data_IF_595323476786
#
_entry.id   IF_595323476786
#
_cell.length_a   1.000
_cell.length_b   1.000
_cell.length_c   1.000
_cell.angle_alpha   90.00
_cell.angle_beta   90.00
_cell.angle_gamma   90.00
#
_symmetry.space_group_name_H-M   'P 1'
#
loop_
_entity.id
_entity.type
_entity.pdbx_description
1 polymer ?
#
# COMPACT_ATOMS: atom_id res chain seq x y z
N UNK A 1 7.52 -20.26 75.72
CA UNK A 1 8.44 -21.32 76.42
C UNK A 1 9.23 -21.63 75.31
N UNK A 2 10.40 -20.87 75.86
CA UNK A 2 11.46 -22.24 76.56
C UNK A 2 12.69 -22.72 75.44
N UNK A 3 13.47 -22.15 75.40
CA UNK A 3 15.00 -22.70 75.89
C UNK A 3 15.19 -23.87 75.18
N UNK A 4 16.85 -23.48 74.73
CA UNK A 4 18.20 -23.66 75.28
C UNK A 4 19.27 -23.90 74.41
N UNK A 5 20.56 -23.18 74.18
CA UNK A 5 21.28 -23.51 74.90
C UNK A 5 22.34 -24.53 74.12
N UNK A 6 23.61 -24.33 73.76
CA UNK A 6 24.61 -23.74 74.09
C UNK A 6 26.16 -24.67 73.79
N UNK A 7 26.95 -23.69 73.11
CA UNK A 7 28.34 -24.21 74.24
C UNK A 7 29.10 -25.27 73.79
N UNK A 8 30.19 -25.36 73.33
CA UNK A 8 31.27 -24.63 73.64
C UNK A 8 32.95 -24.78 72.88
N UNK A 9 33.58 -23.98 72.37
CA UNK A 9 35.14 -24.05 72.93
C UNK A 9 36.05 -25.12 72.35
N UNK A 10 37.23 -25.34 71.57
CA UNK A 10 38.55 -24.92 71.99
C UNK A 10 39.69 -25.32 70.89
N UNK A 11 40.29 -23.78 70.55
CA UNK A 11 41.81 -24.04 69.99
C UNK A 11 42.64 -24.73 70.84
N UNK A 12 44.01 -25.12 70.84
CA UNK A 12 44.68 -24.02 69.69
C UNK A 12 46.13 -25.02 69.32
N UNK A 13 46.95 -24.91 68.86
CA UNK A 13 48.16 -25.98 68.26
C UNK A 13 49.20 -25.82 67.32
N UNK A 14 50.01 -24.78 67.38
CA UNK A 14 51.10 -24.16 66.70
C UNK A 14 52.38 -25.59 66.75
N UNK A 15 52.72 -25.81 65.22
CA UNK A 15 54.36 -25.86 65.22
C UNK A 15 54.59 -25.67 63.39
N UNK A 16 55.98 -24.94 63.83
CA UNK A 16 56.68 -24.58 62.14
C UNK A 16 57.26 -25.55 62.42
N UNK A 17 57.94 -25.79 60.66
CA UNK A 17 58.98 -25.56 60.41
C UNK A 17 59.26 -26.16 58.57
N UNK A 18 60.04 -24.79 58.44
CA UNK A 18 61.00 -24.89 57.11
C UNK A 18 61.16 -25.32 56.62
N UNK A 19 61.33 -24.23 55.03
CA UNK A 19 62.17 -23.81 53.65
C UNK A 19 62.31 -25.38 52.83
N UNK A 20 61.99 -25.03 52.09
CA UNK A 20 62.88 -24.99 50.50
C UNK A 20 62.35 -24.22 49.61
N UNK A 21 63.61 -23.22 49.22
CA UNK A 21 63.30 -22.50 47.60
C UNK A 21 64.10 -22.97 46.57
N UNK A 22 63.38 -22.64 44.90
CA UNK A 22 63.67 -22.60 44.17
C UNK A 22 63.10 -23.52 43.74
N UNK A 23 62.44 -23.55 41.99
CA UNK A 23 63.32 -22.13 41.28
C UNK A 23 61.55 -21.54 40.20
N UNK A 24 61.11 -20.42 40.44
CA UNK A 24 60.64 -19.31 39.66
C UNK A 24 61.23 -19.67 38.29
N UNK A 25 60.64 -20.15 37.53
CA UNK A 25 60.80 -19.81 35.98
C UNK A 25 60.11 -20.60 35.06
N UNK A 26 59.24 -20.48 34.51
CA UNK A 26 58.15 -21.15 33.15
C UNK A 26 57.01 -21.67 33.39
N UNK A 27 55.89 -20.91 33.64
CA UNK A 27 54.76 -20.57 33.38
C UNK A 27 54.05 -19.55 33.02
N UNK A 28 54.18 -18.63 32.40
CA UNK A 28 53.67 -17.40 31.68
C UNK A 28 53.80 -17.76 30.35
N UNK A 29 52.80 -18.58 29.82
CA UNK A 29 52.71 -18.12 28.48
C UNK A 29 51.49 -18.94 27.77
N UNK A 30 50.68 -19.25 28.39
CA UNK A 30 49.18 -19.68 27.60
C UNK A 30 47.96 -18.85 28.41
N UNK A 31 47.74 -17.63 28.43
CA UNK A 31 46.72 -16.84 29.01
C UNK A 31 46.72 -15.94 27.85
N UNK A 32 46.55 -16.43 26.37
CA UNK A 32 46.21 -15.09 25.53
C UNK A 32 45.52 -16.01 24.40
N UNK A 33 43.99 -16.15 24.20
CA UNK A 33 43.42 -16.16 23.43
C UNK A 33 42.02 -16.77 23.86
N UNK A 34 41.02 -16.02 24.45
CA UNK A 34 39.80 -15.91 24.66
C UNK A 34 39.34 -15.09 24.40
N UNK A 35 39.58 -13.68 23.72
CA UNK A 35 38.94 -13.21 23.70
C UNK A 35 38.29 -13.33 22.29
N UNK A 36 37.02 -14.27 21.94
CA UNK A 36 36.02 -14.05 20.80
C UNK A 36 35.45 -13.00 21.03
N UNK A 37 35.46 -12.23 20.31
CA UNK A 37 34.54 -11.14 20.14
C UNK A 37 33.15 -12.03 19.51
N UNK A 38 32.45 -12.15 20.44
CA UNK A 38 31.03 -12.32 20.08
C UNK A 38 31.02 -10.80 18.98
N UNK A 39 30.71 -10.95 18.22
CA UNK A 39 29.91 -10.33 17.26
C UNK A 39 28.48 -10.38 17.96
N UNK A 40 27.82 -9.35 18.71
CA UNK A 40 27.16 -8.65 19.02
C UNK A 40 25.87 -8.53 17.75
N UNK A 41 25.50 -9.14 16.85
CA UNK A 41 24.66 -8.80 16.03
C UNK A 41 23.50 -7.72 16.63
N UNK A 42 23.92 -6.52 16.26
CA UNK A 42 24.12 -5.87 16.59
C UNK A 42 22.40 -5.75 15.42
N UNK A 43 21.41 -5.84 15.32
CA UNK A 43 20.41 -5.91 15.06
C UNK A 43 20.33 -4.41 14.45
N UNK A 44 20.52 -4.06 13.41
CA UNK A 44 20.76 -3.09 12.96
C UNK A 44 19.04 -1.47 13.37
N UNK A 45 19.11 -0.86 14.06
CA UNK A 45 18.38 -0.38 14.73
C UNK A 45 17.30 0.21 13.32
N UNK A 46 16.17 -0.50 12.87
CA UNK A 46 15.06 -0.26 11.81
C UNK A 46 14.19 1.17 12.04
N UNK A 47 14.16 1.81 10.93
CA UNK A 47 12.56 2.69 11.34
C UNK A 47 11.61 2.03 10.99
N UNK A 48 10.65 2.10 12.41
CA UNK A 48 9.28 1.65 11.83
C UNK A 48 8.37 2.37 10.72
N UNK A 49 8.05 1.68 10.27
CA UNK A 49 7.09 2.38 8.91
C UNK A 49 5.48 1.70 8.86
N UNK A 50 4.37 1.96 9.18
CA UNK A 50 3.21 1.42 8.98
C UNK A 50 2.36 1.97 7.65
N UNK A 51 1.88 1.05 7.01
CA UNK A 51 1.44 1.22 5.87
C UNK A 51 0.15 1.15 5.77
N UNK A 52 -0.93 2.21 5.98
CA UNK A 52 -2.70 1.34 5.63
C UNK A 52 -2.66 1.19 4.02
N UNK A 53 -2.89 -0.19 3.52
CA UNK A 53 -3.31 -0.33 2.88
C UNK A 53 -4.73 -0.06 2.38
N UNK A 54 -5.05 -0.13 0.87
CA UNK A 54 -6.85 0.24 0.10
C UNK A 54 -7.30 -0.93 0.28
N UNK A 55 -7.50 -1.95 0.17
CA UNK A 55 -7.59 -3.15 -0.16
C UNK A 55 -6.94 -4.24 0.68
N UNK A 56 -7.97 -5.53 -0.05
CA UNK A 56 -7.44 -6.90 0.55
C UNK A 56 -6.07 -6.89 -0.28
N UNK A 57 -5.30 -7.73 -0.11
CA UNK A 57 -3.40 -8.51 -0.61
C UNK A 57 -4.15 -8.76 -1.97
N UNK A 58 -3.96 -8.10 -3.27
CA UNK A 58 -4.50 -8.08 -4.70
C UNK A 58 -3.05 -7.75 -5.67
N UNK A 59 -3.52 -8.11 -6.57
CA UNK A 59 -2.45 -8.16 -7.71
C UNK A 59 -1.71 -6.70 -7.93
N UNK A 60 -2.51 -5.51 -7.51
CA UNK A 60 -2.20 -3.85 -7.71
C UNK A 60 -1.08 -3.53 -6.74
N UNK A 61 -1.05 -4.26 -4.95
CA UNK A 61 -0.19 -4.48 -4.61
C UNK A 61 1.17 -5.35 -4.80
N UNK A 62 1.38 -5.90 -6.17
CA UNK A 62 2.51 -7.10 -6.26
C UNK A 62 3.85 -6.38 -6.01
N UNK A 63 4.41 -4.93 -6.27
CA UNK A 63 5.12 -4.46 -5.83
C UNK A 63 5.77 -4.29 -4.02
N UNK A 64 4.68 -3.85 -3.54
CA UNK A 64 4.55 -3.66 -1.96
C UNK A 64 4.67 -5.23 -1.56
N UNK A 65 3.87 -6.17 -1.88
CA UNK A 65 4.34 -7.81 -1.62
C UNK A 65 5.71 -8.16 -1.59
N UNK A 66 6.06 -7.73 -3.04
CA UNK A 66 7.02 -8.26 -3.28
C UNK A 66 8.74 -7.93 -2.73
N UNK A 67 8.75 -5.93 -2.81
CA UNK A 67 9.59 -5.55 -1.69
C UNK A 67 9.51 -5.84 -0.55
N UNK A 68 8.33 -6.41 0.51
CA UNK A 68 8.52 -6.89 1.41
C UNK A 68 9.59 -8.85 1.60
N UNK A 69 8.74 -9.71 0.85
CA UNK A 69 9.41 -10.73 0.39
C UNK A 69 10.62 -10.99 -0.03
N UNK A 70 11.35 -9.98 -1.09
CA UNK A 70 12.58 -9.89 -1.18
C UNK A 70 13.67 -9.33 0.03
N UNK A 71 12.96 -8.47 0.86
CA UNK A 71 13.70 -7.86 2.05
C UNK A 71 14.27 -6.58 1.09
N UNK A 72 13.66 -5.81 0.56
CA UNK A 72 13.78 -4.83 -0.01
C UNK A 72 13.83 -3.56 1.15
N UNK A 73 12.90 -3.38 1.93
CA UNK A 73 12.61 -2.98 2.94
C UNK A 73 13.35 -2.80 3.93
N UNK A 74 14.14 -4.27 4.39
CA UNK A 74 15.05 -4.23 5.57
C UNK A 74 15.98 -3.86 4.96
N UNK A 75 16.88 -4.11 3.71
CA UNK A 75 17.84 -3.59 2.93
C UNK A 75 17.84 -2.04 2.84
N UNK A 76 16.81 -1.31 2.88
CA UNK A 76 17.02 0.30 2.89
C UNK A 76 16.72 0.54 4.79
N UNK A 77 16.91 -0.45 5.67
CA UNK A 77 16.50 0.15 7.19
C UNK A 77 15.45 0.10 7.59
N UNK A 78 13.88 -0.69 6.83
CA UNK A 78 13.15 -0.35 7.64
C UNK A 78 12.74 -1.35 7.89
N UNK A 79 11.55 -0.91 9.40
CA UNK A 79 10.83 -2.21 9.44
C UNK A 79 9.54 -2.17 8.79
N UNK A 80 8.92 -2.65 8.33
CA UNK A 80 7.68 -1.91 7.25
C UNK A 80 6.40 -3.12 7.90
N UNK A 81 5.30 -2.40 8.17
CA UNK A 81 3.93 -3.46 8.17
C UNK A 81 2.96 -2.71 6.77
N UNK A 82 2.50 -3.72 6.07
CA UNK A 82 1.66 -3.64 5.39
C UNK A 82 0.18 -4.02 6.09
N UNK A 83 -0.93 -3.02 6.28
CA UNK A 83 -1.99 -3.48 7.01
C UNK A 83 -3.12 -3.28 6.21
N UNK A 84 -3.91 -4.42 5.89
CA UNK A 84 -5.22 -4.07 4.96
C UNK A 84 -6.22 -3.43 5.78
N UNK A 85 -7.38 -2.57 5.60
CA UNK A 85 -7.92 -1.61 6.29
C UNK A 85 -9.33 -2.67 6.16
N UNK A 86 -9.68 -2.75 7.45
CA UNK A 86 -11.57 -3.06 7.55
C UNK A 86 -12.26 -2.66 6.95
N UNK A 87 -12.42 -0.96 6.35
CA UNK A 87 -13.09 -0.06 5.51
C UNK A 87 -12.23 0.76 4.60
N UNK A 88 -12.34 0.70 3.42
CA UNK A 88 -11.88 1.08 2.22
C UNK A 88 -12.04 2.73 2.45
N UNK A 89 -12.61 3.37 3.21
CA UNK A 89 -12.22 4.83 3.64
C UNK A 89 -11.57 5.28 4.28
N UNK A 90 -10.94 4.20 5.57
CA UNK A 90 -9.74 4.16 6.63
C UNK A 90 -8.29 4.85 6.10
N UNK A 91 -7.92 4.39 4.85
CA UNK A 91 -6.48 4.13 5.25
C UNK A 91 -5.96 6.18 4.83
N UNK A 92 -6.86 6.95 4.54
CA UNK A 92 -6.12 8.08 4.20
C UNK A 92 -6.36 8.92 5.60
N UNK A 93 -7.72 8.83 6.12
CA UNK A 93 -7.61 8.99 7.50
C UNK A 93 -7.01 8.76 8.81
N UNK A 94 -6.56 7.38 8.84
CA UNK A 94 -5.33 6.81 9.56
C UNK A 94 -3.88 7.92 9.19
N UNK A 95 -3.26 8.33 8.06
CA UNK A 95 -2.10 9.08 8.08
C UNK A 95 -2.99 10.49 8.22
N UNK A 96 -3.66 10.63 7.77
CA UNK A 96 -3.96 12.31 8.58
C UNK A 96 -4.56 11.92 10.48
N UNK A 97 -4.39 11.27 10.68
CA UNK A 97 -4.75 11.20 12.48
C UNK A 97 -3.09 11.11 12.73
N UNK A 98 -2.13 10.57 12.20
CA UNK A 98 -0.75 9.62 12.56
C UNK A 98 -0.70 8.53 13.04
N UNK A 99 -1.51 7.66 12.72
CA UNK A 99 -2.17 6.74 13.38
C UNK A 99 -1.44 5.93 12.39
N UNK A 100 -1.23 5.91 11.13
CA UNK A 100 -0.55 5.26 9.57
C UNK A 100 0.90 6.15 9.14
N UNK A 101 1.60 5.87 8.89
CA UNK A 101 2.99 6.71 8.09
C UNK A 101 2.34 7.17 6.69
N UNK A 102 1.73 5.85 6.04
CA UNK A 102 1.60 5.99 5.30
C UNK A 102 0.70 5.20 4.63
N UNK A 103 -0.32 5.96 3.49
CA UNK A 103 -1.33 4.94 3.03
C UNK A 103 -1.68 4.98 1.71
N UNK A 104 -1.89 3.87 1.03
CA UNK A 104 -2.58 3.93 -0.14
C UNK A 104 -3.90 4.44 -0.37
N UNK A 105 -4.09 5.10 -1.81
CA UNK A 105 -5.70 5.75 -1.53
C UNK A 105 -5.35 6.29 -3.23
N UNK A 106 -6.50 7.39 -3.68
CA UNK A 106 -7.04 7.51 -4.81
C UNK A 106 -6.48 9.27 -4.95
N UNK A 107 -6.52 9.49 -5.92
CA UNK A 107 -5.87 11.09 -6.31
C UNK A 107 -6.86 11.72 -5.65
N UNK A 108 -8.76 11.65 -6.16
CA UNK A 108 -9.83 12.19 -5.88
C UNK A 108 -10.02 12.26 -4.28
N UNK A 109 -9.61 11.27 -4.13
CA UNK A 109 -9.59 11.39 -2.23
C UNK A 109 -8.69 11.79 -1.26
N UNK A 110 -7.32 12.15 -1.92
CA UNK A 110 -6.04 13.09 -1.68
C UNK A 110 -7.00 14.11 -1.50
N UNK A 111 -7.75 14.78 -2.50
CA UNK A 111 -8.12 16.45 -2.79
C UNK A 111 -9.38 16.30 -2.12
N UNK A 112 -10.08 15.19 -1.59
CA UNK A 112 -10.95 15.37 -0.98
C UNK A 112 -10.58 15.33 0.85
N UNK A 113 -9.61 15.02 1.05
CA UNK A 113 -9.25 15.33 2.48
C UNK A 113 -8.75 16.37 2.65
N UNK A 114 -8.09 17.21 1.71
CA UNK A 114 -7.48 18.00 1.72
C UNK A 114 -8.46 19.36 1.90
N UNK A 115 -9.60 19.05 1.27
CA UNK A 115 -10.83 20.08 1.17
C UNK A 115 -11.77 20.12 2.35
N UNK A 116 -11.17 18.66 2.88
CA UNK A 116 -11.70 18.83 4.09
C UNK A 116 -10.71 19.56 5.53
N UNK A 117 -9.30 20.04 4.87
CA UNK A 117 -8.39 20.16 5.75
C UNK A 117 -7.43 19.66 6.70
N UNK A 118 -7.47 18.29 5.96
CA UNK A 118 -6.94 17.07 6.56
C UNK A 118 -5.37 17.52 5.63
N UNK A 119 -4.30 17.60 6.98
CA UNK A 119 -2.48 17.57 6.55
C UNK A 119 -2.16 15.91 5.46
N UNK A 120 -2.51 16.03 4.30
CA UNK A 120 -2.36 15.24 3.70
C UNK A 120 -1.77 15.45 2.42
N UNK A 121 -0.43 14.15 1.52
CA UNK A 121 0.28 14.73 0.81
C UNK A 121 -0.15 13.32 -0.24
N UNK A 122 -0.26 13.46 -1.52
CA UNK A 122 0.65 12.32 -2.39
C UNK A 122 2.20 12.71 -2.70
N UNK A 123 2.30 11.59 -2.59
CA UNK A 123 4.20 11.11 -2.20
C UNK A 123 4.94 10.30 -3.49
N UNK A 124 3.89 9.53 -4.08
CA UNK A 124 4.26 8.91 -5.64
C UNK A 124 2.78 8.45 -6.23
N UNK A 125 3.07 8.28 -7.48
CA UNK A 125 1.58 7.60 -7.96
C UNK A 125 2.22 5.72 -7.96
N UNK A 126 1.75 5.04 -8.15
CA UNK A 126 1.59 3.47 -8.03
C UNK A 126 0.84 3.42 -9.34
N UNK A 127 0.02 3.44 -9.56
CA UNK A 127 -0.91 3.52 -10.65
C UNK A 127 -1.34 4.73 -11.33
N UNK A 128 -0.97 4.76 -12.45
CA UNK A 128 -1.20 6.63 -13.13
C UNK A 128 -2.42 6.50 -14.15
N UNK A 129 -2.95 5.93 -14.12
CA UNK A 129 -4.27 5.66 -15.02
C UNK A 129 -5.43 4.88 -13.90
N UNK A 130 -7.09 5.39 -14.69
CA UNK A 130 -7.81 4.75 -14.26
C UNK A 130 -8.07 2.79 -14.29
N UNK A 131 -8.26 2.52 -13.15
CA UNK A 131 -8.56 1.43 -12.85
C UNK A 131 -10.42 1.14 -12.53
N UNK A 132 -10.87 2.10 -11.50
CA UNK A 132 -12.29 2.01 -11.78
C UNK A 132 -12.66 2.19 -12.56
N UNK A 133 -14.31 1.06 -12.21
CA UNK A 133 -15.53 1.06 -13.86
C UNK A 133 -16.15 0.85 -13.18
N UNK A 134 -17.15 0.78 -14.24
CA UNK A 134 -18.80 0.83 -13.77
C UNK A 134 -18.87 -0.67 -14.46
N UNK A 135 -19.43 -2.03 -13.70
CA UNK A 135 -19.63 -2.64 -14.08
C UNK A 135 -21.40 -3.08 -14.26
N UNK A 136 -21.90 -3.97 -15.10
CA UNK A 136 -22.88 -4.98 -14.83
C UNK A 136 -22.35 -6.43 -15.51
N UNK A 137 -23.64 -7.15 -15.38
CA UNK A 137 -23.93 -8.39 -15.82
C UNK A 137 -25.05 -8.61 -16.96
N UNK A 138 -24.53 -9.00 -18.11
CA UNK A 138 -25.52 -9.62 -19.37
C UNK A 138 -26.85 -9.94 -18.79
N UNK A 139 -26.47 -10.77 -17.80
CA UNK A 139 -27.86 -10.86 -17.23
C UNK A 139 -28.84 -9.97 -16.87
N UNK A 140 -28.17 -8.70 -16.62
CA UNK A 140 -28.83 -7.56 -15.89
C UNK A 140 -30.29 -7.01 -16.91
N UNK A 141 -29.55 -7.24 -18.23
CA UNK A 141 -30.33 -6.70 -19.58
C UNK A 141 -29.61 -5.34 -19.80
N UNK A 142 -29.15 -4.73 -18.83
CA UNK A 142 -28.39 -3.45 -19.30
C UNK A 142 -27.58 -3.64 -20.49
N UNK A 143 -27.86 -2.59 -21.54
CA UNK A 143 -26.77 -2.32 -22.63
C UNK A 143 -25.94 -1.24 -22.59
N UNK A 144 -26.31 -0.13 -21.75
CA UNK A 144 -25.90 1.06 -21.76
C UNK A 144 -25.95 1.84 -20.78
N UNK A 145 -25.49 2.73 -20.40
CA UNK A 145 -25.67 3.57 -19.17
C UNK A 145 -27.08 4.30 -18.96
N UNK A 146 -27.86 4.54 -19.95
CA UNK A 146 -29.17 4.88 -19.90
C UNK A 146 -30.33 3.85 -19.29
N UNK A 147 -29.77 2.43 -19.59
CA UNK A 147 -30.83 1.60 -19.35
C UNK A 147 -30.64 1.42 -17.70
N UNK A 148 -30.00 2.17 -16.95
CA UNK A 148 -29.89 1.95 -14.99
C UNK A 148 -30.72 2.79 -15.10
N UNK A 149 -31.80 3.60 -15.81
CA UNK A 149 -32.68 4.03 -15.04
C UNK A 149 -33.84 3.22 -14.25
N UNK A 150 -33.73 3.55 -12.89
CA UNK A 150 -34.60 2.57 -11.67
C UNK A 150 -34.43 1.67 -11.72
N UNK A 151 -33.29 1.73 -11.67
CA UNK A 151 -32.19 0.30 -11.11
C UNK A 151 -31.07 0.59 -10.08
N UNK A 152 -30.87 -0.20 -9.53
CA UNK A 152 -29.91 -0.07 -7.78
C UNK A 152 -28.65 -0.30 -8.77
N UNK A 153 -27.93 0.59 -8.20
CA UNK A 153 -25.73 0.90 -8.40
C UNK A 153 -25.52 0.57 -7.29
N UNK A 154 -24.74 -0.28 -6.82
CA UNK A 154 -23.65 -0.93 -5.85
C UNK A 154 -22.58 0.24 -6.10
N UNK A 155 -21.95 0.93 -4.95
CA UNK A 155 -20.60 1.77 -4.63
C UNK A 155 -19.77 1.02 -3.45
N UNK A 156 -18.72 1.24 -3.45
CA UNK A 156 -17.90 1.02 -2.03
C UNK A 156 -18.33 1.89 -1.13
N UNK A 157 -18.86 3.06 -1.13
CA UNK A 157 -18.99 3.91 -0.12
C UNK A 157 -17.64 5.25 0.09
N UNK A 158 -17.24 5.22 -1.29
CA UNK A 158 -16.00 6.30 -0.96
C UNK A 158 -16.40 7.27 -1.48
N UNK A 159 -16.74 8.61 -0.96
CA UNK A 159 -17.10 9.84 -1.38
C UNK A 159 -16.92 10.23 -2.99
N UNK A 160 -16.00 10.27 -3.39
CA UNK A 160 -15.27 10.77 -4.95
C UNK A 160 -16.17 9.99 -5.69
N UNK A 161 -16.90 8.55 -5.50
CA UNK A 161 -17.89 7.82 -6.28
C UNK A 161 -18.87 8.34 -6.51
N UNK A 162 -19.90 8.99 -5.83
CA UNK A 162 -21.21 9.83 -6.30
C UNK A 162 -20.67 11.34 -7.14
N UNK A 163 -19.41 11.94 -7.30
CA UNK A 163 -19.43 12.41 -8.44
C UNK A 163 -19.14 12.12 -9.94
N UNK A 164 -18.15 10.35 -9.73
CA UNK A 164 -18.52 9.36 -10.80
C UNK A 164 -19.65 9.13 -11.48
N UNK A 165 -20.57 8.83 -10.44
CA UNK A 165 -21.92 7.96 -10.95
C UNK A 165 -23.02 9.51 -11.77
N UNK A 166 -22.71 10.40 -11.20
CA UNK A 166 -23.05 12.04 -10.92
C UNK A 166 -23.08 12.34 -12.69
N UNK A 167 -21.40 12.28 -12.87
CA UNK A 167 -20.94 12.41 -14.19
C UNK A 167 -21.15 11.85 -15.29
N UNK A 168 -20.82 10.26 -15.03
CA UNK A 168 -21.53 9.17 -16.09
C UNK A 168 -22.93 9.11 -15.77
N UNK A 169 -23.79 9.20 -15.06
CA UNK A 169 -25.30 9.54 -15.41
C UNK A 169 -25.53 10.65 -16.25
N UNK A 170 -25.34 11.76 -15.71
CA UNK A 170 -25.28 12.98 -16.37
C UNK A 170 -25.37 13.00 -18.08
N UNK A 171 -24.07 12.39 -18.55
CA UNK A 171 -23.50 12.17 -19.74
C UNK A 171 -24.63 11.16 -20.31
N UNK A 172 -25.08 10.41 -20.43
CA UNK A 172 -26.48 9.76 -20.32
C UNK A 172 -27.83 10.29 -20.23
N UNK A 173 -27.60 11.54 -19.74
CA UNK A 173 -28.97 11.79 -19.97
C UNK A 173 -30.00 11.85 -18.88
N UNK A 174 -29.43 11.06 -17.65
CA UNK A 174 -30.14 10.70 -16.59
C UNK A 174 -29.47 11.97 -15.06
N UNK A 175 -30.23 11.66 -14.34
CA UNK A 175 -30.11 12.12 -12.50
C UNK A 175 -30.14 11.12 -11.89
N UNK A 176 -29.14 11.03 -10.47
CA UNK A 176 -29.19 10.57 -9.57
C UNK A 176 -30.22 10.04 -9.03
N UNK A 177 -31.16 11.03 -9.18
CA UNK A 177 -32.67 10.52 -8.09
C UNK A 177 -33.01 9.17 -9.30
N UNK A 178 -33.00 9.05 -10.37
CA UNK A 178 -33.30 8.34 -11.36
C UNK A 178 -32.56 6.66 -11.14
N UNK A 179 -31.95 6.66 -10.19
CA UNK A 179 -31.22 5.48 -10.16
C UNK A 179 -31.46 5.13 -8.24
N UNK A 180 -31.38 3.92 -7.61
CA UNK A 180 -30.84 3.75 -6.54
C UNK A 180 -29.67 3.69 -6.15
N UNK A 181 -29.28 4.38 -5.30
CA UNK A 181 -27.61 4.11 -4.98
C UNK A 181 -27.80 3.38 -3.76
N UNK A 182 -26.82 2.29 -3.40
CA UNK A 182 -26.40 1.29 -2.07
C UNK A 182 -24.94 1.36 -1.98
N UNK A 183 -24.20 2.00 -0.51
CA UNK A 183 -22.71 1.72 -0.27
C UNK A 183 -23.16 0.21 0.20
N UNK A 184 -22.25 -0.55 -0.41
CA UNK A 184 -21.74 -1.95 -0.06
C UNK A 184 -20.48 -2.51 1.00
N UNK A 185 -19.56 -1.53 0.92
CA UNK A 185 -17.53 -1.45 1.09
C UNK A 185 -17.54 -2.59 0.75
N UNK A 186 -16.46 -3.24 0.53
CA UNK A 186 -16.07 -4.60 -0.26
C UNK A 186 -16.67 -5.47 -0.67
N UNK A 187 -18.43 -5.21 -0.51
CA UNK A 187 -19.20 -6.46 -1.02
C UNK A 187 -19.66 -6.18 -2.51
N UNK A 188 -18.50 -5.12 -3.40
CA UNK A 188 -19.15 -4.93 -4.13
C UNK A 188 -19.47 -6.06 -5.46
N UNK A 189 -18.72 -7.04 -5.99
CA UNK A 189 -18.66 -8.02 -6.67
C UNK A 189 -20.16 -9.43 -6.21
N UNK A 190 -20.41 -9.39 -4.91
CA UNK A 190 -21.12 -10.12 -4.32
C UNK A 190 -22.47 -9.44 -4.58
N UNK A 191 -22.63 -8.21 -4.66
CA UNK A 191 -23.90 -7.00 -4.34
C UNK A 191 -24.35 -7.47 -6.52
N UNK A 192 -23.90 -7.63 -7.46
CA UNK A 192 -23.84 -8.01 -8.70
C UNK A 192 -24.36 -9.34 -8.89
N UNK A 193 -23.67 -9.90 -8.85
CA UNK A 193 -23.80 -11.31 -8.81
C UNK A 193 -25.09 -12.29 -8.19
N UNK A 194 -25.69 -11.45 -7.16
CA UNK A 194 -26.66 -11.99 -6.25
C UNK A 194 -27.74 -11.40 -7.02
N UNK A 195 -27.94 -10.58 -7.53
CA UNK A 195 -28.81 -9.18 -8.69
C UNK A 195 -29.31 -8.46 -7.52
N UNK A 196 -28.64 -8.70 -6.27
CA UNK A 196 -29.07 -6.97 -4.92
C UNK A 196 -28.92 -5.80 -5.60
N UNK A 197 -27.80 -5.26 -6.76
CA UNK A 197 -27.31 -3.88 -7.47
C UNK A 197 -27.42 -4.74 -9.08
N UNK A 198 -27.84 -4.20 -10.05
CA UNK A 198 -27.93 -4.42 -11.21
C UNK A 198 -27.08 -4.13 -11.88
N UNK A 199 -26.11 -2.78 -11.13
CA UNK A 199 -24.55 -2.77 -12.09
C UNK A 199 -23.82 -2.37 -10.60
N UNK A 200 -22.43 -1.94 -10.75
CA UNK A 200 -21.53 -1.72 -9.73
C UNK A 200 -20.62 -0.61 -10.18
N UNK A 201 -20.37 0.50 -9.50
CA UNK A 201 -19.25 1.34 -10.02
C UNK A 201 -18.17 1.46 -8.83
N UNK A 202 -16.98 1.26 -9.06
CA UNK A 202 -15.86 1.51 -7.62
C UNK A 202 -14.80 0.06 -8.69
N UNK A 203 -15.64 -1.06 -8.79
CA UNK A 203 -14.83 -2.13 -9.43
C UNK A 203 -13.54 -1.80 -9.96
N UNK A 204 -12.05 -2.89 -10.05
CA UNK A 204 -11.44 -2.75 -11.29
C UNK A 204 -11.54 -2.92 -11.96
N UNK A 205 -11.55 -2.61 -13.24
CA UNK A 205 -11.26 -3.76 -14.68
C UNK A 205 -10.05 -4.93 -14.60
N UNK A 206 -9.33 -4.51 -14.12
CA UNK A 206 -7.92 -5.64 -14.24
C UNK A 206 -7.92 -6.65 -12.96
N UNK A 207 -9.03 -6.15 -12.22
CA UNK A 207 -9.24 -7.30 -10.86
C UNK A 207 -10.08 -7.81 -10.93
N UNK A 208 -11.48 -7.09 -10.64
CA UNK A 208 -12.91 -8.07 -10.22
C UNK A 208 -13.40 -7.93 -11.64
N UNK A 209 -12.96 -7.02 -12.93
CA UNK A 209 -13.36 -7.47 -14.16
C UNK A 209 -12.85 -8.36 -14.81
N UNK A 210 -11.21 -9.04 -14.36
CA UNK A 210 -10.84 -9.89 -14.37
C UNK A 210 -11.35 -11.65 -13.66
N UNK A 211 -11.90 -11.15 -12.80
CA UNK A 211 -12.39 -12.42 -11.70
C UNK A 211 -13.97 -12.83 -11.97
N UNK A 212 -15.05 -11.96 -12.53
CA UNK A 212 -16.12 -12.15 -12.89
C UNK A 212 -15.73 -12.86 -14.65
N UNK A 213 -15.03 -12.65 -15.54
CA UNK A 213 -15.12 -13.24 -16.68
C UNK A 213 -14.57 -14.84 -16.35
N UNK A 214 -13.84 -14.64 -15.34
CA UNK A 214 -13.12 -16.29 -15.20
C UNK A 214 -14.26 -17.26 -14.66
N UNK A 215 -15.20 -16.47 -13.42
CA UNK A 215 -16.20 -17.57 -13.15
C UNK A 215 -17.61 -17.57 -14.17
N UNK A 216 -16.99 -17.01 -15.64
CA UNK A 216 -17.97 -17.45 -16.57
C UNK A 216 -19.25 -16.54 -16.27
N UNK A 217 -19.23 -15.21 -15.60
CA UNK A 217 -20.14 -14.55 -15.40
C UNK A 217 -20.42 -13.57 -16.45
N UNK A 218 -20.44 -13.54 -17.93
CA UNK A 218 -20.19 -12.34 -18.76
C UNK A 218 -20.35 -10.72 -18.35
N UNK A 219 -19.48 -10.66 -17.41
CA UNK A 219 -19.52 -8.68 -17.20
C UNK A 219 -19.02 -7.77 -18.51
N UNK A 220 -20.05 -6.54 -18.41
CA UNK A 220 -19.76 -5.65 -19.13
C UNK A 220 -18.95 -4.65 -18.06
N UNK A 221 -17.83 -4.57 -19.06
CA UNK A 221 -16.98 -3.71 -17.45
C UNK A 221 -16.52 -2.42 -18.86
N UNK A 222 -16.84 -1.19 -17.97
CA UNK A 222 -16.54 -0.06 -18.73
C UNK A 222 -15.66 0.93 -17.85
N UNK A 223 -14.45 1.22 -17.80
CA UNK A 223 -13.63 2.36 -17.71
C UNK A 223 -14.45 3.84 -17.41
N UNK A 224 -14.12 4.22 -15.76
CA UNK A 224 -15.03 5.20 -15.86
C UNK A 224 -14.40 6.97 -16.78
N UNK A 225 -13.27 6.57 -17.32
CA UNK A 225 -12.61 7.47 -18.46
C UNK A 225 -13.14 6.90 -19.55
N UNK A 226 -13.47 5.95 -19.94
CA UNK A 226 -14.29 6.05 -21.38
C UNK A 226 -15.62 6.46 -20.94
N UNK A 227 -16.38 6.75 -19.86
CA UNK A 227 -17.59 6.99 -19.83
C UNK A 227 -18.04 8.77 -19.05
N UNK A 228 -16.15 9.02 -19.46
CA UNK A 228 -17.04 10.50 -19.12
C UNK A 228 -16.12 11.05 -17.87
N UNK A 229 -15.25 10.43 -17.14
CA UNK A 229 -14.82 11.14 -15.75
C UNK A 229 -13.25 11.35 -16.30
N UNK A 230 -12.43 12.05 -16.33
CA UNK A 230 -10.85 12.65 -17.02
C UNK A 230 -9.88 11.71 -16.22
N UNK A 231 -8.80 11.35 -16.69
CA UNK A 231 -7.89 10.86 -16.53
C UNK A 231 -7.46 11.03 -15.39
N UNK A 232 -7.13 9.98 -14.16
CA UNK A 232 -6.33 10.91 -13.04
C UNK A 232 -5.08 9.36 -12.20
N UNK A 233 -4.38 9.63 -11.91
CA UNK A 233 -3.72 8.35 -10.61
C UNK A 233 -4.86 7.85 -10.05
N UNK A 234 -4.82 6.33 -10.37
CA UNK A 234 -5.86 5.51 -9.84
C UNK A 234 -5.40 5.20 -8.56
N UNK A 235 -4.29 4.66 -8.07
CA UNK A 235 -3.44 4.10 -7.17
C UNK A 235 -2.36 5.05 -6.73
N UNK A 236 -2.42 6.02 -5.59
CA UNK A 236 -1.17 6.79 -4.93
C UNK A 236 -0.76 6.44 -3.71
N UNK A 237 0.54 6.99 -3.53
CA UNK A 237 1.08 6.33 -1.85
C UNK A 237 1.15 7.91 -1.35
N UNK A 238 0.35 8.11 -0.09
CA UNK A 238 -0.09 9.24 0.53
C UNK A 238 0.55 8.99 2.02
N UNK A 239 1.22 10.45 2.46
CA UNK A 239 2.00 10.91 3.53
C UNK A 239 1.60 11.98 4.40
N UNK A 240 1.41 11.95 5.49
CA UNK A 240 1.12 13.14 6.38
C UNK A 240 1.83 14.37 5.47
N UNK A 241 1.58 15.63 5.25
CA UNK A 241 2.49 16.87 4.59
C UNK A 241 3.47 16.97 5.61
N UNK A 242 2.93 17.61 6.96
CA UNK A 242 4.23 17.80 8.02
C UNK A 242 5.35 16.30 8.48
N UNK A 243 4.96 15.34 8.03
CA UNK A 243 5.85 14.22 7.95
C UNK A 243 6.92 14.42 6.90
N UNK A 244 6.24 14.93 5.78
CA UNK A 244 6.91 15.31 4.55
C UNK A 244 8.35 16.07 4.51
N UNK A 245 8.12 16.76 5.54
CA UNK A 245 8.72 18.16 5.73
C UNK A 245 9.88 18.10 6.78
N UNK A 246 9.07 16.99 7.95
CA UNK A 246 10.25 17.03 9.41
C UNK A 246 10.87 15.90 8.72
N UNK A 247 10.58 14.73 8.33
CA UNK A 247 11.23 13.54 8.39
C UNK A 247 11.01 12.99 6.76
N UNK A 248 11.57 13.53 5.90
CA UNK A 248 11.16 12.98 4.67
C UNK A 248 11.85 11.25 4.59
N UNK A 249 13.06 11.10 4.97
CA UNK A 249 14.16 10.44 4.48
C UNK A 249 13.67 8.78 4.61
N UNK A 250 12.69 8.78 5.99
CA UNK A 250 12.44 7.24 6.06
C UNK A 250 11.33 6.77 4.34
N UNK A 251 10.21 8.07 3.79
CA UNK A 251 9.56 8.06 3.16
C UNK A 251 10.04 7.68 1.52
N UNK A 252 11.57 8.57 1.32
CA UNK A 252 12.22 8.13 0.22
C UNK A 252 12.94 7.37 0.30
N UNK A 253 13.29 6.50 1.48
CA UNK A 253 13.98 4.82 1.32
C UNK A 253 12.88 4.16 1.29
N UNK A 254 11.84 4.58 1.54
CA UNK A 254 10.42 3.26 1.04
C UNK A 254 10.36 2.99 -0.10
N UNK A 255 10.04 4.42 -0.76
CA UNK A 255 9.95 4.33 -2.08
C UNK A 255 10.83 4.15 -3.13
N UNK A 256 12.09 3.95 -2.25
CA UNK A 256 13.27 3.65 -3.47
C UNK A 256 12.88 2.08 -3.29
N UNK A 257 12.68 1.67 -2.12
CA UNK A 257 12.86 -0.32 -1.87
C UNK A 257 11.45 -0.55 -2.50
N UNK A 258 10.24 0.47 -2.86
CA UNK A 258 9.20 -0.32 -3.47
C UNK A 258 9.37 -0.36 -4.91
N UNK A 259 10.11 0.71 -5.35
CA UNK A 259 10.88 0.82 -6.99
C UNK A 259 11.58 -0.46 -7.18
N UNK A 260 12.28 -1.54 -6.54
CA UNK A 260 12.68 -1.93 -6.46
C UNK A 260 11.90 -3.64 -6.93
N UNK A 261 11.08 -3.55 -5.71
CA UNK A 261 9.97 -4.84 -5.79
C UNK A 261 9.35 -4.71 -6.83
N UNK A 262 8.84 -3.13 -7.43
CA UNK A 262 7.91 -3.42 -8.62
C UNK A 262 8.44 -3.72 -9.84
N UNK A 263 9.55 -3.20 -10.14
CA UNK A 263 10.70 -3.76 -10.78
C UNK A 263 10.82 -5.14 -10.78
N UNK A 264 11.10 -5.76 -9.66
CA UNK A 264 11.37 -7.56 -9.61
C UNK A 264 9.83 -7.65 -9.79
N UNK A 265 8.68 -7.17 -9.47
CA UNK A 265 7.44 -7.90 -9.66
C UNK A 265 7.47 -7.92 -11.25
N UNK A 266 7.71 -6.92 -12.05
CA UNK A 266 7.55 -6.79 -13.42
C UNK A 266 8.51 -8.10 -14.26
N UNK A 267 9.44 -7.75 -14.24
CA UNK A 267 10.58 -8.89 -14.65
C UNK A 267 10.32 -10.17 -13.79
N UNK A 268 9.59 -10.46 -12.77
CA UNK A 268 9.38 -12.04 -12.45
C UNK A 268 8.49 -12.42 -12.21
N UNK A 269 6.94 -11.84 -12.88
CA UNK A 269 6.11 -12.32 -13.26
C UNK A 269 5.04 -13.83 -12.44
N UNK A 270 5.66 -14.73 -12.58
CA UNK A 270 5.81 -15.90 -12.02
C UNK A 270 5.70 -15.50 -10.22
N UNK A 271 6.85 -15.53 -9.84
CA UNK A 271 7.34 -14.73 -8.53
C UNK A 271 6.56 -13.92 -8.02
N UNK A 272 6.03 -12.85 -8.50
CA UNK A 272 5.31 -12.00 -7.76
C UNK A 272 3.67 -12.89 -7.95
N UNK A 273 3.45 -13.02 -8.62
CA UNK A 273 2.19 -14.37 -8.32
C UNK A 273 2.10 -14.85 -7.47
N UNK A 274 2.88 -15.83 -7.51
CA UNK A 274 3.24 -16.15 -5.67
C UNK A 274 3.45 -15.84 -4.57
N UNK A 275 3.71 -14.31 -4.58
CA UNK A 275 3.94 -13.61 -3.78
C UNK A 275 2.46 -12.95 -3.34
N UNK A 276 1.66 -12.25 -4.61
CA UNK A 276 0.44 -11.70 -4.07
C UNK A 276 -0.46 -13.14 -3.31
N UNK A 277 -0.17 -14.65 -4.08
CA UNK A 277 -1.47 -15.84 -3.56
C UNK A 277 -0.82 -16.19 -1.97
N UNK A 278 0.19 -15.64 -1.73
CA UNK A 278 0.89 -15.96 -0.61
C UNK A 278 0.03 -15.15 0.88
N UNK A 279 0.18 -13.94 0.36
CA UNK A 279 -0.62 -13.01 1.00
C UNK A 279 -1.89 -12.63 1.62
N UNK A 280 -2.51 -13.42 0.60
CA UNK A 280 -4.05 -13.96 0.80
C UNK A 280 -4.83 -14.78 -0.09
N UNK A 281 -5.64 -15.92 1.00
CA UNK A 281 -5.91 -17.04 1.19
C UNK A 281 -7.18 -17.36 0.54
N UNK A 282 -7.67 -16.08 -0.29
CA UNK A 282 -8.70 -16.26 -0.76
C UNK A 282 -8.90 -15.86 -2.22
N UNK A 283 -7.41 -15.98 -2.71
CA UNK A 283 -7.03 -15.88 -4.01
C UNK A 283 -6.88 -17.56 -4.23
N UNK A 284 -7.21 -17.58 -5.79
CA UNK A 284 -7.16 -18.99 -7.34
C UNK A 284 -6.32 -18.42 -7.53
N UNK A 285 -5.41 -19.60 -7.84
CA UNK A 285 -4.31 -19.31 -8.89
C UNK A 285 -4.02 -18.70 -10.17
N UNK A 286 -5.35 -19.59 -11.30
CA UNK A 286 -5.92 -19.39 -12.28
C UNK A 286 -6.81 -17.89 -12.36
N UNK A 287 -7.30 -17.57 -11.40
CA UNK A 287 -7.68 -15.84 -11.37
C UNK A 287 -6.75 -14.74 -11.31
N UNK A 288 -5.67 -15.33 -10.34
CA UNK A 288 -4.75 -14.37 -10.32
C UNK A 288 -3.63 -14.43 -11.21
N UNK A 289 -3.30 -15.23 -11.71
CA UNK A 289 -2.61 -15.16 -12.90
C UNK A 289 -3.22 -14.47 -14.44
N UNK A 290 -4.17 -14.43 -14.27
CA UNK A 290 -5.38 -13.47 -15.03
C UNK A 290 -5.31 -11.86 -15.04
N UNK A 291 -5.16 -12.10 -13.24
CA UNK A 291 -5.44 -10.79 -12.43
C UNK A 291 -3.57 -10.05 -13.01
N UNK A 292 -3.08 -10.76 -12.58
CA UNK A 292 -1.66 -10.54 -13.19
C UNK A 292 -1.14 -10.29 -14.08
N UNK A 293 -1.47 -10.64 -14.83
CA UNK A 293 -1.22 -10.38 -16.24
C UNK A 293 -2.15 -9.28 -17.43
N UNK A 294 -3.37 -8.49 -16.40
CA UNK A 294 -3.34 -7.27 -16.81
C UNK A 294 -3.05 -6.37 -16.06
N UNK A 295 -2.51 -6.55 -15.14
CA UNK A 295 -2.00 -5.67 -13.77
C UNK A 295 -0.12 -4.91 -13.93
N UNK A 296 0.36 -6.26 -14.54
CA UNK A 296 1.92 -5.96 -14.43
C UNK A 296 2.36 -4.85 -15.28
N UNK A 297 1.29 -4.28 -16.42
CA UNK A 297 1.51 -3.57 -17.47
C UNK A 297 1.37 -2.21 -16.69
N UNK A 298 0.60 -2.14 -16.00
CA UNK A 298 0.02 -0.87 -15.44
C UNK A 298 1.24 -0.53 -13.90
N UNK A 299 2.03 -1.51 -13.40
CA UNK A 299 2.58 -1.11 -12.64
C UNK A 299 4.08 -1.02 -13.49
N UNK A 300 4.38 -1.30 -14.48
CA UNK A 300 6.13 -1.03 -15.15
C UNK A 300 5.69 0.60 -16.01
N UNK A 301 6.20 1.05 -14.97
CA UNK A 301 6.32 2.76 -15.45
C UNK A 301 8.09 2.91 -15.88
N UNK A 302 8.16 1.27 -16.77
CA UNK A 302 9.41 2.02 -17.46
C UNK A 302 9.37 3.00 -18.42
N UNK A 303 10.19 4.55 -18.00
CA UNK A 303 10.07 5.18 -18.90
C UNK A 303 10.57 5.35 -20.17
N UNK A 304 11.06 4.40 -20.23
CA UNK A 304 11.99 3.91 -22.01
C UNK A 304 10.91 3.59 -23.08
N UNK A 305 9.92 3.25 -22.69
CA UNK A 305 8.64 3.37 -23.60
C UNK A 305 7.79 4.83 -23.92
N UNK A 306 8.61 5.99 -23.56
CA UNK A 306 8.30 6.98 -23.55
C UNK A 306 9.69 8.60 -23.91
N UNK A 307 9.74 9.70 -24.57
CA UNK A 307 10.56 10.32 -24.83
C UNK A 307 11.38 10.81 -23.79
N UNK A 308 10.82 10.57 -22.37
CA UNK A 308 11.04 11.55 -21.34
C UNK A 308 11.20 10.47 -20.25
N UNK A 309 12.65 10.18 -19.54
CA UNK A 309 12.76 9.18 -18.10
C UNK A 309 12.08 10.52 -17.52
N UNK A 310 11.36 9.05 -16.57
CA UNK A 310 10.56 9.94 -15.52
C UNK A 310 11.01 8.89 -14.27
N UNK A 311 10.81 9.25 -12.81
CA UNK A 311 11.47 8.39 -12.09
C UNK A 311 10.08 7.31 -11.79
N UNK A 312 10.36 6.38 -10.93
CA UNK A 312 9.24 5.63 -10.50
C UNK A 312 8.48 6.32 -9.15
N UNK A 313 7.46 6.17 -9.68
CA UNK A 313 6.39 7.16 -8.91
C UNK A 313 5.88 8.65 -9.19
N UNK A 314 6.53 8.89 -10.71
CA UNK A 314 6.27 10.21 -11.03
C UNK A 314 4.75 10.75 -10.88
N UNK A 315 4.44 12.07 -10.36
CA UNK A 315 2.84 12.42 -10.75
C UNK A 315 3.17 13.86 -11.60
N UNK A 316 2.48 13.72 -12.40
CA UNK A 316 1.97 14.23 -13.55
C UNK A 316 1.03 16.04 -13.07
N UNK A 317 1.80 17.10 -12.67
CA UNK A 317 1.40 17.72 -12.15
C UNK A 317 0.51 18.84 -13.05
N UNK A 318 0.17 18.63 -14.20
CA UNK A 318 -0.48 19.38 -14.97
C UNK A 318 -1.87 18.74 -15.62
N UNK A 319 -1.75 16.85 -14.79
CA UNK A 319 -3.05 16.04 -15.12
C UNK A 319 -3.28 16.26 -13.99
N UNK A 320 -2.95 16.23 -12.60
CA UNK A 320 -3.85 16.53 -11.25
C UNK A 320 -4.45 17.69 -11.32
N UNK A 321 -3.52 18.76 -11.93
CA UNK A 321 -4.23 20.50 -12.08
C UNK A 321 -5.66 20.49 -13.17
N UNK A 322 -5.52 19.35 -13.84
CA UNK A 322 -6.81 19.18 -14.95
C UNK A 322 -7.98 18.31 -14.03
N UNK A 323 -7.38 17.10 -13.57
CA UNK A 323 -8.07 16.87 -12.57
C UNK A 323 -9.01 17.51 -11.67
N UNK A 324 -8.42 18.51 -10.78
CA UNK A 324 -8.96 19.47 -10.08
C UNK A 324 -9.79 20.20 -10.37
N UNK A 325 -9.63 20.86 -11.37
CA UNK A 325 -10.34 21.85 -12.38
C UNK A 325 -11.60 21.36 -12.69
N UNK A 326 -11.60 20.07 -12.91
CA UNK A 326 -13.07 19.17 -13.08
C UNK A 326 -13.95 18.80 -11.88
N UNK A 327 -13.24 18.66 -10.87
CA UNK A 327 -13.98 17.80 -9.54
C UNK A 327 -14.28 19.02 -9.14
N UNK A 328 -14.01 20.51 -9.66
CA UNK A 328 -14.35 21.52 -9.06
C UNK A 328 -15.90 22.37 -10.46
N UNK A 329 -15.84 21.92 -11.50
CA UNK A 329 -17.02 21.67 -12.31
C UNK A 329 -18.09 21.14 -12.43
N UNK A 330 -18.39 19.92 -10.88
CA UNK A 330 -18.70 19.05 -10.97
C UNK A 330 -18.84 19.30 -9.52
N UNK A 331 -19.04 20.66 -8.89
CA UNK A 331 -19.70 20.93 -7.57
C UNK A 331 -19.08 19.70 -6.26
N UNK A 332 -17.23 18.50 -7.07
CA UNK A 332 -17.36 17.99 -5.58
C UNK A 332 -15.96 18.69 -4.60
N UNK A 333 -15.42 19.56 -5.23
CA UNK A 333 -14.42 20.80 -4.78
C UNK A 333 -15.32 22.28 -4.52
N UNK A 334 -15.76 22.51 -3.37
CA UNK A 334 -15.96 23.65 -3.09
C UNK A 334 -14.87 25.04 -3.34
N UNK A 335 -13.35 24.44 -2.61
CA UNK A 335 -12.46 25.77 -3.24
C UNK A 335 -11.60 24.83 -4.02
N UNK A 336 -10.70 26.52 -4.52
CA UNK A 336 -9.80 26.48 -5.23
C UNK A 336 -8.72 25.38 -4.52
N UNK A 337 -8.01 24.56 -5.42
CA UNK A 337 -6.40 23.64 -4.95
C UNK A 337 -5.96 23.56 -6.30
N UNK A 338 -4.71 23.82 -5.27
CA UNK A 338 -3.16 23.97 -6.58
C UNK A 338 -2.88 22.31 -6.63
N UNK A 339 -2.52 21.47 -7.73
CA UNK A 339 -1.91 20.14 -7.30
C UNK A 339 -0.71 20.30 -6.99
N UNK A 340 0.23 21.43 -6.78
CA UNK A 340 1.50 21.52 -5.93
C UNK A 340 1.56 21.58 -4.61
N UNK A 341 -0.11 21.59 -3.87
CA UNK A 341 0.14 21.53 -2.91
C UNK A 341 -0.18 20.12 -2.43
N UNK A 342 -0.87 19.17 -3.35
CA UNK A 342 -1.64 18.15 -3.16
C UNK A 342 -0.58 16.78 -3.36
N UNK A 343 0.51 17.20 -4.35
CA UNK A 343 1.21 16.26 -4.08
C UNK A 343 2.87 16.65 -4.38
N UNK A 344 3.82 15.96 -4.37
CA UNK A 344 5.42 16.33 -4.20
C UNK A 344 6.19 14.78 -5.24
N UNK A 345 7.18 15.25 -6.01
CA UNK A 345 7.74 14.44 -6.49
C UNK A 345 9.60 15.05 -5.61
N UNK A 346 9.60 15.06 -4.95
CA UNK A 346 11.18 15.40 -3.87
C UNK A 346 11.39 14.28 -3.10
N UNK A 347 10.61 13.63 -3.07
CA UNK A 347 10.54 11.88 -2.56
C UNK A 347 11.29 10.96 -3.12
N UNK A 348 10.83 10.94 -4.82
CA UNK A 348 11.22 10.16 -5.85
C UNK A 348 12.71 9.37 -5.99
N UNK A 349 13.19 8.58 -6.32
CA UNK A 349 14.48 7.89 -6.78
C UNK A 349 15.11 8.57 -7.58
N UNK A 350 15.91 9.41 -7.56
CA UNK A 350 16.59 10.00 -8.58
C UNK A 350 17.37 9.56 -9.49
N UNK A 351 17.81 8.28 -8.85
CA UNK A 351 18.92 7.21 -9.59
C UNK A 351 18.19 6.13 -10.21
N UNK A 352 17.87 6.60 -11.99
CA UNK A 352 17.66 4.79 -12.27
C UNK A 352 18.89 3.98 -11.76
N UNK A 353 18.26 3.09 -10.70
CA UNK A 353 18.95 2.12 -10.35
C UNK A 353 18.86 1.02 -11.77
N UNK A 354 20.53 0.88 -12.28
CA UNK A 354 20.44 0.03 -13.50
C UNK A 354 19.91 -1.69 -12.76
N UNK A 355 19.45 -2.45 -13.57
CA UNK A 355 19.26 -4.15 -13.40
C UNK A 355 20.21 -4.31 -12.92
N UNK A 356 20.35 -4.83 -12.05
CA UNK A 356 21.75 -6.19 -11.47
C UNK A 356 21.18 -7.00 -12.59
#
# INVERSE_FOLDING_TARGET
MAVGSGRTFSRPGETLKRIALLPLAFLVALVVSACGTKSEDVNPVRDKLSVAMDWYPNPDHAGFLVAEKQGYFEDAGLDVSLDSPTDPSLPIKLVAAGKADLALSYEPEVLLAREQGLDVVSVATVVGQPLTSMIWLKKSKIKRVRDLRGKTVSTAGISYQDAYLKTILARAGLTEDQVKKVGVGQGLLPSIVSGRAQATLGPFWNIEGVDLKMQGLKPVVNPVDKLGVPTYSEVVLVAKGSQVEDEPDPIRLFIAALARGTRYAVSHPNDATQTVLAANDALEQKVTDAQMKATLPLLDQDSSKGNIAVPFGYQNTASWQAFINWMRAQDVLSQPQRAVDALTNDLLPTDQVQPE
#
